data_IF_570579367484
#
_entry.id   IF_570579367484
#
_cell.length_a   1.000
_cell.length_b   1.000
_cell.length_c   1.000
_cell.angle_alpha   90.00
_cell.angle_beta   90.00
_cell.angle_gamma   90.00
#
_symmetry.space_group_name_H-M   'P 1'
#
loop_
_entity.id
_entity.type
_entity.pdbx_description
1 polymer ?
#
# COMPACT_ATOMS: atom_id res chain seq x y z
N UNK A 1 -13.54 16.07 -4.07
CA UNK A 1 -12.16 15.57 -4.07
C UNK A 1 -12.15 14.21 -3.40
N UNK A 2 -11.08 13.65 -4.14
CA UNK A 2 -10.97 12.08 -3.88
C UNK A 2 -10.04 11.62 -2.84
N UNK A 3 -10.39 10.94 -2.06
CA UNK A 3 -9.16 10.51 -1.20
C UNK A 3 -8.46 9.88 -1.70
N UNK A 4 -6.88 9.94 -1.57
CA UNK A 4 -5.75 9.35 -2.16
C UNK A 4 -5.30 8.64 -1.10
N UNK A 5 -5.01 7.33 -1.47
CA UNK A 5 -4.33 6.23 -0.77
C UNK A 5 -3.63 5.52 -1.49
N UNK A 6 -2.34 4.90 -0.48
CA UNK A 6 -1.12 4.48 -1.35
C UNK A 6 -1.40 2.98 0.00
N UNK A 7 -1.51 1.85 -1.24
CA UNK A 7 -1.47 0.56 0.09
C UNK A 7 -0.50 -0.23 -0.80
N UNK A 8 0.51 -0.22 0.28
CA UNK A 8 1.17 -1.38 0.11
C UNK A 8 1.72 -2.62 0.04
N UNK A 9 1.09 -4.06 -0.88
CA UNK A 9 0.41 -4.55 -0.97
C UNK A 9 1.34 -5.83 -0.70
N UNK A 10 1.13 -7.10 -0.15
CA UNK A 10 2.13 -8.24 -0.26
C UNK A 10 1.51 -9.32 0.40
N UNK A 11 0.01 -9.02 1.07
CA UNK A 11 -0.85 -10.40 1.65
C UNK A 11 -1.85 -10.07 1.02
N UNK A 12 -2.77 -11.04 1.27
CA UNK A 12 -4.26 -11.14 0.73
C UNK A 12 -5.35 -10.13 1.37
N UNK A 13 -4.64 -9.54 2.68
CA UNK A 13 -5.28 -8.38 3.53
C UNK A 13 -4.97 -7.04 2.33
N UNK A 14 -4.14 -6.72 2.44
CA UNK A 14 -3.70 -5.91 1.24
C UNK A 14 -4.60 -5.70 -0.26
N UNK A 15 -4.67 -7.31 -0.55
CA UNK A 15 -5.40 -7.11 -1.92
C UNK A 15 -6.75 -7.02 -1.48
N UNK A 16 -7.56 -7.61 -0.29
CA UNK A 16 -9.04 -7.82 -0.26
C UNK A 16 -9.58 -5.92 0.00
N UNK A 17 -8.58 -5.47 0.99
CA UNK A 17 -8.69 -4.05 1.18
C UNK A 17 -8.49 -3.11 0.15
N UNK A 18 -7.94 -3.65 -1.20
CA UNK A 18 -7.71 -2.63 -2.11
C UNK A 18 -9.04 -2.68 -2.75
N UNK A 19 -9.50 -3.99 -2.88
CA UNK A 19 -11.02 -4.29 -3.68
C UNK A 19 -11.82 -3.85 -3.18
N UNK A 20 -11.72 -3.42 -1.60
CA UNK A 20 -13.03 -2.91 -1.27
C UNK A 20 -13.38 -1.41 -0.97
N UNK A 21 -12.09 -0.74 -1.16
CA UNK A 21 -12.07 0.67 -1.64
C UNK A 21 -11.70 0.99 -2.78
N UNK A 22 -11.87 0.08 -3.73
CA UNK A 22 -11.79 0.62 -5.53
C UNK A 22 -13.58 1.10 -5.77
N UNK A 23 -14.59 0.53 -4.85
CA UNK A 23 -15.96 0.80 -5.35
C UNK A 23 -16.21 2.36 -4.52
N UNK A 24 -15.24 2.81 -3.66
CA UNK A 24 -15.32 4.47 -2.93
C UNK A 24 -15.42 5.13 -3.59
N UNK A 25 -15.57 6.21 -3.76
CA UNK A 25 -14.79 7.57 -3.81
C UNK A 25 -13.31 8.01 -3.82
N UNK A 26 -12.50 6.70 -3.90
CA UNK A 26 -11.00 7.25 -3.89
C UNK A 26 -9.69 6.68 -5.08
N UNK A 27 -9.09 7.25 -4.85
CA UNK A 27 -7.80 6.85 -5.81
C UNK A 27 -7.09 6.38 -4.95
N UNK A 28 -6.51 5.46 -5.39
CA UNK A 28 -5.97 3.91 -4.87
C UNK A 28 -4.61 3.58 -5.92
N UNK A 29 -3.55 4.23 -5.27
CA UNK A 29 -2.01 3.25 -5.68
C UNK A 29 -1.58 2.32 -5.07
N UNK A 30 -1.29 1.20 -5.62
CA UNK A 30 -1.10 -0.24 -5.10
C UNK A 30 0.13 -0.18 -5.42
N UNK A 31 0.98 -0.67 -4.36
CA UNK A 31 2.52 -1.08 -5.11
C UNK A 31 2.71 -2.67 -4.22
N UNK A 32 3.40 -3.54 -5.25
CA UNK A 32 3.95 -4.66 -5.00
C UNK A 32 5.02 -5.10 -5.69
N UNK A 33 6.08 -6.10 -5.02
CA UNK A 33 7.10 -6.70 -4.88
C UNK A 33 7.13 -7.20 -6.85
N UNK A 34 6.41 -7.83 -7.11
CA UNK A 34 6.39 -8.54 -7.83
C UNK A 34 5.44 -8.55 -8.88
N UNK A 35 5.62 -8.80 -10.75
CA UNK A 35 4.30 -8.57 -11.63
C UNK A 35 3.36 -10.18 -10.77
N UNK A 36 3.57 -11.06 -10.33
CA UNK A 36 2.45 -12.06 -9.99
C UNK A 36 1.36 -11.27 -9.02
N UNK A 37 2.65 -10.44 -8.15
CA UNK A 37 1.54 -9.75 -6.96
C UNK A 37 0.39 -8.51 -7.81
N UNK A 38 0.91 -8.16 -8.44
CA UNK A 38 0.65 -7.03 -9.22
C UNK A 38 -1.10 -7.66 -10.49
N UNK A 39 -0.69 -9.18 -10.85
CA UNK A 39 -2.05 -9.51 -11.61
C UNK A 39 -2.88 -9.85 -10.28
N UNK A 40 -2.86 -9.94 -9.21
CA UNK A 40 -3.71 -10.04 -8.42
C UNK A 40 -4.40 -9.13 -7.88
N UNK A 41 -4.61 -8.04 -8.20
CA UNK A 41 -4.71 -6.76 -7.78
C UNK A 41 -5.95 -5.93 -8.41
N UNK A 42 -7.44 -6.02 -8.43
CA UNK A 42 -8.24 -5.56 -8.94
C UNK A 42 -7.69 -4.18 -9.91
N UNK A 43 -8.62 -4.55 -11.23
CA UNK A 43 -8.58 -3.96 -12.26
C UNK A 43 -9.74 -2.49 -12.37
N UNK A 44 -9.48 -1.50 -12.30
CA UNK A 44 -10.44 -0.08 -12.05
C UNK A 44 -9.45 0.67 -12.06
N UNK A 45 -10.24 1.60 -12.73
CA UNK A 45 -9.95 3.16 -13.80
C UNK A 45 -9.29 4.29 -12.14
N UNK A 46 -9.36 3.66 -10.97
CA UNK A 46 -9.32 4.47 -10.21
C UNK A 46 -8.20 3.88 -9.19
N UNK A 47 -7.97 2.87 -9.74
CA UNK A 47 -6.51 1.99 -9.21
C UNK A 47 -5.59 1.78 -10.07
N UNK A 48 -4.36 2.15 -10.00
CA UNK A 48 -3.02 2.18 -10.05
C UNK A 48 -1.83 1.09 -9.60
N UNK A 49 -1.36 0.38 -10.01
CA UNK A 49 -0.55 -1.12 -9.75
C UNK A 49 0.91 -0.44 -10.52
N UNK A 50 1.59 -0.52 -9.32
CA UNK A 50 3.17 -0.85 -9.78
C UNK A 50 4.04 -1.47 -9.03
N UNK A 51 4.77 -2.74 -9.71
CA UNK A 51 5.32 -3.72 -9.75
C UNK A 51 6.83 -3.91 -9.39
N UNK A 52 6.81 -2.40 -8.69
CA UNK A 52 8.33 -2.57 -8.63
C UNK A 52 8.38 -2.31 -6.91
N UNK A 53 9.66 -3.34 -6.28
CA UNK A 53 10.46 -2.82 -5.08
C UNK A 53 10.81 -1.12 -4.90
N UNK A 54 10.78 -0.70 -4.06
CA UNK A 54 10.54 0.71 -3.91
C UNK A 54 11.68 0.77 -2.30
N UNK A 55 12.97 1.46 -2.67
CA UNK A 55 13.50 1.79 -1.52
C UNK A 55 13.37 2.87 -0.32
N UNK A 56 13.88 3.89 0.60
CA UNK A 56 13.57 5.05 0.85
C UNK A 56 13.22 6.20 -0.11
N UNK A 57 14.43 6.26 -0.78
CA UNK A 57 14.34 6.84 -2.26
C UNK A 57 13.10 7.11 -3.08
N UNK A 58 12.89 6.11 -3.49
CA UNK A 58 11.78 5.16 -4.43
C UNK A 58 10.49 5.55 -3.76
N UNK A 59 10.48 5.91 -2.29
CA UNK A 59 8.75 5.48 -1.89
C UNK A 59 8.75 7.57 -1.45
N UNK A 60 10.01 7.85 -1.40
CA UNK A 60 9.80 9.22 -1.11
C UNK A 60 9.65 10.47 -2.73
N UNK A 61 10.09 9.46 -4.03
CA UNK A 61 9.43 9.78 -4.86
C UNK A 61 8.12 9.68 -5.07
N UNK A 62 7.96 8.37 -4.54
CA UNK A 62 5.97 8.21 -5.25
C UNK A 62 5.18 9.09 -4.07
N UNK A 63 5.51 9.10 -3.06
CA UNK A 63 4.90 9.85 -2.57
C UNK A 63 5.08 11.07 -2.94
N UNK A 64 5.87 11.76 -3.37
CA UNK A 64 5.84 13.33 -4.22
C UNK A 64 4.91 13.36 -5.13
N UNK A 65 4.85 12.12 -5.84
CA UNK A 65 4.08 11.98 -7.28
C UNK A 65 2.54 12.06 -7.12
N UNK A 66 2.67 11.02 -6.17
CA UNK A 66 1.03 10.53 -5.94
C UNK A 66 0.93 11.06 -4.99
N UNK A 67 0.94 11.98 -4.11
CA UNK A 67 0.27 12.52 -2.89
C UNK A 67 -0.52 11.98 -1.98
N UNK A 68 -0.38 10.84 -1.31
CA UNK A 68 -0.86 10.58 -0.80
C UNK A 68 -1.76 11.10 0.53
N UNK A 69 -2.92 11.08 0.36
CA UNK A 69 -3.43 11.25 2.00
C UNK A 69 -3.56 10.52 3.15
N UNK A 70 -3.36 9.19 2.78
CA UNK A 70 -3.04 7.79 3.97
C UNK A 70 -2.34 6.74 3.00
N UNK A 71 -1.53 6.18 3.98
CA UNK A 71 -0.51 5.40 3.54
C UNK A 71 -0.47 4.00 4.26
N UNK A 72 -1.21 3.03 3.59
CA UNK A 72 -1.57 1.60 4.42
C UNK A 72 -0.08 0.90 4.07
N UNK A 73 0.03 0.24 5.24
CA UNK A 73 0.96 -0.75 4.89
C UNK A 73 0.56 -2.18 4.97
N UNK A 74 0.76 -3.14 4.28
CA UNK A 74 -0.07 -4.19 4.50
C UNK A 74 0.94 -5.32 3.97
N UNK A 75 2.15 -5.27 3.84
CA UNK A 75 3.11 -5.97 3.29
C UNK A 75 3.09 -7.12 4.61
N UNK A 76 3.64 -8.18 4.46
CA UNK A 76 3.89 -9.35 5.15
C UNK A 76 5.00 -8.70 6.37
N UNK A 77 4.42 -9.70 7.70
CA UNK A 77 4.63 -9.70 8.72
C UNK A 77 6.54 -9.41 8.85
N UNK A 78 6.88 -10.34 8.11
CA UNK A 78 8.29 -10.32 7.68
C UNK A 78 9.12 -9.50 7.02
N UNK A 79 8.15 -8.84 6.63
CA UNK A 79 8.85 -7.56 5.64
C UNK A 79 9.40 -6.09 6.58
N UNK A 80 9.85 -6.76 7.30
CA UNK A 80 10.48 -5.48 8.53
C UNK A 80 10.79 -4.33 7.80
N UNK A 81 11.66 -4.41 7.18
CA UNK A 81 12.71 -3.35 6.59
C UNK A 81 11.92 -2.60 5.77
N UNK A 82 10.89 -3.21 5.06
CA UNK A 82 9.82 -2.67 4.12
C UNK A 82 9.18 -1.62 4.99
N UNK A 83 8.44 -2.46 6.37
CA UNK A 83 7.15 -1.42 6.91
C UNK A 83 8.51 -0.48 7.51
N UNK A 84 9.59 -0.62 8.12
CA UNK A 84 10.41 0.00 8.79
C UNK A 84 10.62 1.95 8.02
N UNK A 85 11.01 1.30 7.06
CA UNK A 85 11.04 2.45 5.28
C UNK A 85 10.00 3.64 5.47
N UNK A 86 9.07 2.28 4.93
CA UNK A 86 7.73 3.13 4.51
C UNK A 86 6.89 4.11 5.73
N UNK A 87 7.37 3.86 7.31
CA UNK A 87 6.75 4.46 8.23
C UNK A 87 7.43 5.60 8.24
N UNK A 88 9.03 5.15 8.59
CA UNK A 88 9.59 6.81 8.22
C UNK A 88 9.80 7.53 7.30
N UNK A 89 9.39 7.20 5.95
CA UNK A 89 9.36 7.99 4.90
C UNK A 89 8.63 8.86 4.60
N UNK A 90 7.21 8.06 5.65
CA UNK A 90 5.87 8.61 5.71
C UNK A 90 5.77 9.58 6.44
N UNK A 91 6.30 9.55 7.64
CA UNK A 91 6.48 9.83 8.92
C UNK A 91 7.38 11.32 8.24
N UNK A 92 8.55 11.51 7.72
CA UNK A 92 9.18 12.24 6.82
C UNK A 92 8.17 13.31 5.86
N UNK A 93 7.72 12.62 4.81
CA UNK A 93 6.90 13.58 4.40
C UNK A 93 5.45 14.16 5.05
N UNK A 94 4.96 13.48 5.94
CA UNK A 94 3.59 14.37 6.60
C UNK A 94 2.70 13.98 6.02
N UNK A 95 2.90 12.20 5.68
CA UNK A 95 1.50 10.99 4.91
C UNK A 95 1.36 10.34 6.47
N UNK A 96 -0.17 10.01 6.55
CA UNK A 96 -0.79 9.32 7.59
C UNK A 96 -0.09 7.89 7.00
N UNK A 97 0.35 7.31 8.26
CA UNK A 97 0.87 6.23 7.77
C UNK A 97 -0.27 4.89 9.11
N UNK A 98 -0.64 3.95 8.71
CA UNK A 98 -1.42 3.02 9.29
C UNK A 98 -0.87 1.82 9.32
N UNK A 99 -0.97 0.65 10.03
CA UNK A 99 0.07 -0.85 9.49
C UNK A 99 -1.49 -1.85 9.30
N UNK A 100 -1.84 -2.19 8.66
CA UNK A 100 -2.80 -3.19 8.60
C UNK A 100 -2.06 -4.98 8.60
N UNK A 101 -2.76 -5.51 9.42
CA UNK A 101 -2.11 -6.78 9.90
C UNK A 101 -3.38 -7.57 9.90
N UNK A 102 -2.76 -8.91 9.76
CA UNK A 102 -3.73 -10.10 9.22
C UNK A 102 -4.04 -10.24 10.95
N UNK A 103 -5.55 -10.27 11.53
CA UNK A 103 -5.93 -10.65 12.87
C UNK A 103 -5.37 -11.89 13.06
N UNK A 104 -4.87 -12.06 14.33
CA UNK A 104 -4.70 -13.50 14.98
C UNK A 104 -5.95 -14.67 15.22
N UNK A 105 -5.60 -15.47 14.65
CA UNK A 105 -6.48 -16.74 14.19
C UNK A 105 -6.41 -17.25 15.47
N UNK A 106 -7.80 -17.69 16.08
CA UNK A 106 -8.19 -18.37 17.40
C UNK A 106 -7.67 -19.46 17.67
N UNK A 107 -8.04 -20.28 16.51
CA UNK A 107 -7.23 -21.73 15.87
C UNK A 107 -5.90 -22.29 16.29
N UNK A 108 -5.17 -21.20 16.28
CA UNK A 108 -3.45 -21.34 16.08
C UNK A 108 -3.36 -21.08 17.48
#
# INVERSE_FOLDING_TARGET
MSLRIWIAAGTTEGRLLAEDLADENVELAVTVATEYGASLIIDKPNVSVLDKRLNDRGMAEFIDQFKPDLAIDATHPYAAMVTETMRRVCEKKGVVYKRLLRPPTDEE
#
